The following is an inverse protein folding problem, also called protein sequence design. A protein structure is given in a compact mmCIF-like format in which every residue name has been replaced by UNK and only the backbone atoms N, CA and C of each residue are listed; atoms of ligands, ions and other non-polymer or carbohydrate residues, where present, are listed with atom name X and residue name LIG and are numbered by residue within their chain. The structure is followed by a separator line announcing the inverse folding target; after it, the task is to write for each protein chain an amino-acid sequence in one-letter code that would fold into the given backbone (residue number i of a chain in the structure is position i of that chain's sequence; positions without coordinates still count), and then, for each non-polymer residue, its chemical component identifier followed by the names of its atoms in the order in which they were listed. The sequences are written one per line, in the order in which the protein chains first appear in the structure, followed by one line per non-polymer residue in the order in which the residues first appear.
data_IF_180468344302
#
_entry.id   IF_180468344302
#
_cell.length_a   1.000
_cell.length_b   1.000
_cell.length_c   1.000
_cell.angle_alpha   90.00
_cell.angle_beta   90.00
_cell.angle_gamma   90.00
#
_symmetry.space_group_name_H-M   'P 1'
#
loop_
_entity.id
_entity.type
_entity.pdbx_description
1 polymer ?
#
# COMPACT_ATOMS: atom_id res chain seq x y z
N UNK A 1 3.41 8.11 16.74
CA UNK A 1 4.72 8.09 16.88
C UNK A 1 5.57 8.02 15.69
N UNK A 2 6.90 8.69 15.51
CA UNK A 2 7.85 8.00 14.53
C UNK A 2 9.00 7.51 14.68
N UNK A 3 9.43 6.50 14.69
CA UNK A 3 10.12 5.22 15.71
C UNK A 3 9.45 4.45 16.77
N UNK A 4 8.85 3.49 17.15
CA UNK A 4 9.28 2.35 18.03
C UNK A 4 9.90 1.75 18.35
N UNK A 5 10.16 1.81 20.04
CA UNK A 5 10.80 0.31 20.48
C UNK A 5 10.28 -0.96 20.20
N UNK A 6 11.40 -2.06 20.50
CA UNK A 6 10.58 -3.56 20.40
C UNK A 6 9.37 -3.58 21.24
N UNK A 7 9.19 -2.97 22.20
CA UNK A 7 8.06 -3.08 23.39
C UNK A 7 6.62 -2.57 23.21
N UNK A 8 7.17 -1.22 21.95
CA UNK A 8 6.03 -0.50 21.79
C UNK A 8 5.38 -1.16 20.56
N UNK A 9 6.41 -1.95 19.48
CA UNK A 9 5.71 -2.71 18.07
C UNK A 9 5.23 -4.08 18.88
N UNK A 10 5.12 -4.67 19.78
CA UNK A 10 4.93 -5.77 20.50
C UNK A 10 3.72 -5.50 20.93
N UNK A 11 3.42 -4.04 21.47
CA UNK A 11 1.97 -3.96 21.92
C UNK A 11 1.08 -3.35 20.60
N UNK A 12 1.82 -3.05 19.88
CA UNK A 12 0.94 -2.81 18.96
C UNK A 12 0.36 -3.85 17.72
N UNK A 13 1.60 -4.70 17.60
CA UNK A 13 1.06 -5.90 17.07
C UNK A 13 0.26 -7.09 17.94
N UNK A 14 -0.22 -7.22 18.91
CA UNK A 14 -0.25 -8.13 20.06
C UNK A 14 -1.63 -7.62 20.61
N UNK A 15 -1.49 -6.14 20.66
CA UNK A 15 -2.68 -5.66 21.95
C UNK A 15 -3.95 -5.72 21.16
N UNK A 16 -5.60 -6.29 21.80
CA UNK A 16 -7.03 -6.73 21.70
C UNK A 16 -7.28 -5.04 21.87
N UNK A 17 -7.07 -4.25 21.82
CA UNK A 17 -7.45 -2.86 21.68
C UNK A 17 -6.87 -1.98 20.93
N UNK A 18 -6.19 -2.22 20.15
CA UNK A 18 -5.54 -1.74 18.71
C UNK A 18 -6.15 -1.02 18.17
N UNK A 19 -6.72 -0.35 17.77
CA UNK A 19 -8.02 0.36 16.41
C UNK A 19 -6.75 0.58 14.95
N UNK A 20 -7.19 0.40 14.37
CA UNK A 20 -6.58 0.72 12.97
C UNK A 20 -7.20 2.31 12.90
N UNK A 21 -5.89 2.81 12.23
CA UNK A 21 -6.48 4.50 12.37
C UNK A 21 -5.83 5.33 11.30
N UNK A 22 -6.83 5.45 10.11
CA UNK A 22 -6.66 6.11 8.77
C UNK A 22 -6.32 7.83 9.31
N UNK A 23 -6.18 8.43 7.94
CA UNK A 23 -5.40 10.08 8.46
C UNK A 23 -6.59 10.72 9.59
N UNK A 24 -7.91 10.52 8.62
CA UNK A 24 -8.95 11.02 9.81
C UNK A 24 -9.26 10.62 11.12
N UNK A 25 -8.40 9.41 11.45
CA UNK A 25 -8.87 9.26 12.99
C UNK A 25 -7.53 9.66 13.78
N UNK A 26 -6.38 10.32 13.57
CA UNK A 26 -5.87 10.98 14.25
C UNK A 26 -6.29 11.60 15.28
N UNK A 27 -7.01 12.90 14.68
CA UNK A 27 -7.33 13.77 15.69
C UNK A 27 -8.07 13.48 16.92
N UNK A 28 -8.93 12.54 16.60
CA UNK A 28 -9.41 11.82 17.98
C UNK A 28 -8.46 11.40 18.31
N UNK A 29 -7.60 10.22 17.89
CA UNK A 29 -7.06 9.39 18.63
C UNK A 29 -6.07 10.27 19.15
N UNK A 30 -5.55 11.11 18.98
CA UNK A 30 -4.49 11.72 19.78
C UNK A 30 -5.38 13.11 20.92
N UNK A 31 -7.10 13.38 20.84
CA UNK A 31 -7.33 14.22 21.91
C UNK A 31 -7.78 12.84 22.87
N UNK A 32 -7.57 11.66 22.52
CA UNK A 32 -8.00 10.83 23.80
C UNK A 32 -6.79 10.28 24.01
N UNK A 33 -6.03 9.73 23.72
CA UNK A 33 -4.97 9.22 23.99
C UNK A 33 -5.05 8.11 23.57
N UNK A 34 -5.81 7.54 22.85
CA UNK A 34 -5.44 6.51 22.28
C UNK A 34 -4.47 5.85 21.60
N UNK A 35 -4.13 4.59 21.29
CA UNK A 35 -3.37 3.36 20.62
C UNK A 35 -3.50 2.64 19.46
N UNK A 36 -3.24 3.09 18.40
CA UNK A 36 -3.59 2.41 16.98
C UNK A 36 -2.45 2.20 16.15
N UNK A 37 -2.91 1.17 15.64
CA UNK A 37 -2.25 0.97 13.62
C UNK A 37 -2.61 1.60 12.68
N UNK A 38 -1.16 2.37 12.29
CA UNK A 38 -1.95 3.50 11.00
C UNK A 38 -1.65 3.03 9.91
N UNK A 39 -2.77 3.32 9.52
CA UNK A 39 -2.98 2.85 7.50
C UNK A 39 -1.67 3.38 6.85
N UNK A 40 -1.63 3.24 5.45
CA UNK A 40 -0.92 3.69 4.95
C UNK A 40 -1.09 5.72 4.77
N UNK A 41 -2.36 6.21 4.68
CA UNK A 41 -2.74 7.39 4.74
C UNK A 41 -2.13 8.04 5.93
N UNK A 42 -2.60 7.57 7.31
CA UNK A 42 -1.91 7.86 8.61
C UNK A 42 -0.66 8.04 8.78
N UNK A 43 0.14 7.24 8.07
CA UNK A 43 1.80 6.99 8.18
C UNK A 43 2.17 7.76 6.68
N UNK A 44 1.91 8.23 6.36
CA UNK A 44 2.22 8.84 5.05
C UNK A 44 2.29 10.53 5.37
N UNK A 45 0.95 10.65 6.02
CA UNK A 45 1.32 11.94 6.30
C UNK A 45 2.15 12.17 7.48
N UNK A 46 2.46 11.68 9.12
CA UNK A 46 3.26 11.43 10.04
C UNK A 46 4.10 11.42 9.46
N UNK A 47 4.93 10.49 8.62
CA UNK A 47 6.33 10.37 8.04
C UNK A 47 6.28 11.83 7.25
N UNK A 48 6.05 11.93 6.73
CA UNK A 48 6.38 13.57 5.61
C UNK A 48 6.10 15.00 6.63
N UNK A 49 5.46 14.24 7.44
CA UNK A 49 5.61 15.80 8.86
C UNK A 49 6.77 15.90 9.54
N UNK A 50 7.28 14.41 9.54
CA UNK A 50 8.66 14.15 10.51
C UNK A 50 9.59 14.21 9.62
N UNK A 51 9.41 14.72 8.31
CA UNK A 51 10.67 15.11 7.50
C UNK A 51 10.90 13.77 6.39
N UNK A 52 10.62 12.62 6.55
CA UNK A 52 10.62 11.32 5.99
C UNK A 52 10.32 11.04 4.51
N UNK A 53 10.99 10.96 3.84
CA UNK A 53 10.64 11.25 2.41
C UNK A 53 10.12 9.73 1.66
N UNK A 54 10.98 8.68 2.08
CA UNK A 54 10.47 7.45 2.07
C UNK A 54 9.98 6.69 2.91
N UNK A 55 9.04 5.92 2.29
CA UNK A 55 8.01 4.90 3.16
C UNK A 55 8.09 3.68 2.26
N UNK A 56 7.97 2.16 2.96
CA UNK A 56 7.93 1.06 2.62
C UNK A 56 6.47 0.13 3.45
N UNK A 57 5.64 -0.34 2.03
CA UNK A 57 4.17 -0.85 2.58
C UNK A 57 4.62 -2.12 1.88
N UNK A 58 3.57 -2.94 2.47
CA UNK A 58 3.51 -4.16 1.21
C UNK A 58 2.82 -3.60 0.33
N UNK A 59 1.22 -3.40 0.21
CA UNK A 59 0.42 -2.86 -0.67
C UNK A 59 -0.57 -1.26 -0.34
N UNK A 60 -0.91 -1.01 -1.27
CA UNK A 60 -1.74 0.53 -0.52
C UNK A 60 -2.87 -0.05 -0.77
N UNK A 61 -3.99 1.09 -0.02
CA UNK A 61 -5.23 0.88 -0.07
C UNK A 61 -5.64 1.41 -1.35
N UNK A 62 -7.09 1.11 -2.37
CA UNK A 62 -7.37 1.86 -3.67
C UNK A 62 -8.98 1.89 -3.74
N UNK A 63 -9.04 1.94 -4.89
CA UNK A 63 -10.41 1.95 -4.96
C UNK A 63 -10.98 0.34 -5.14
N UNK A 64 -12.36 0.27 -4.06
CA UNK A 64 -12.43 -0.96 -4.01
C UNK A 64 -13.52 -1.75 -5.43
N UNK A 65 -13.43 -3.17 -5.38
CA UNK A 65 -14.42 -3.64 -6.52
C UNK A 65 -15.87 -3.35 -6.15
N UNK A 66 -16.16 -2.94 -7.41
CA UNK A 66 -17.91 -2.60 -7.56
C UNK A 66 -17.85 -0.98 -6.43
N UNK A 67 -17.27 -0.44 -7.29
CA UNK A 67 -16.98 1.32 -6.44
C UNK A 67 -17.90 2.62 -6.99
N UNK A 68 -18.21 1.44 -8.76
CA UNK A 68 -19.54 2.18 -9.08
C UNK A 68 -21.19 2.45 -8.43
N UNK A 69 -20.98 0.98 -7.41
CA UNK A 69 -22.34 0.92 -6.36
C UNK A 69 -22.08 1.63 -5.31
N UNK A 70 -21.05 1.29 -5.07
CA UNK A 70 -20.69 1.19 -3.11
C UNK A 70 -19.93 2.52 -3.14
N UNK A 71 -18.96 3.24 -3.79
CA UNK A 71 -18.60 4.62 -3.95
C UNK A 71 -17.28 3.80 -2.26
N UNK A 72 -17.03 3.06 -2.00
CA UNK A 72 -15.60 2.17 -1.08
C UNK A 72 -14.44 2.27 -2.27
N UNK A 73 -13.71 3.89 -1.08
CA UNK A 73 -12.36 4.19 -2.29
C UNK A 73 -11.22 4.29 -0.46
N UNK A 74 -10.37 3.59 -0.47
CA UNK A 74 -9.18 4.57 0.57
C UNK A 74 -8.93 5.62 0.61
N UNK A 75 -8.97 5.87 1.32
CA UNK A 75 -8.64 7.43 1.94
C UNK A 75 -6.56 7.45 1.61
N UNK A 76 -6.30 6.58 1.36
CA UNK A 76 -4.92 6.93 0.91
C UNK A 76 -4.45 7.65 -0.10
N UNK A 77 -5.25 7.30 -1.31
CA UNK A 77 -5.57 8.05 -2.63
C UNK A 77 -5.69 9.25 -2.60
N UNK A 78 -6.43 10.23 -2.17
CA UNK A 78 -6.89 11.17 -1.40
C UNK A 78 -5.53 12.05 -1.01
N UNK A 79 -4.77 10.99 0.56
CA UNK A 79 -3.80 11.91 1.03
C UNK A 79 -2.96 11.78 0.34
N UNK A 80 -2.31 10.30 -0.60
CA UNK A 80 -1.09 10.68 -1.19
C UNK A 80 -1.40 11.44 -2.38
N UNK A 81 -1.67 12.09 -2.80
CA UNK A 81 -2.42 13.17 -4.04
C UNK A 81 -2.15 14.62 -3.05
N UNK A 82 -1.52 14.41 -1.54
CA UNK A 82 -1.27 15.75 -1.06
C UNK A 82 0.33 15.97 -0.25
N UNK A 83 0.63 14.83 -0.06
CA UNK A 83 1.78 14.59 0.36
C UNK A 83 3.05 14.18 0.07
N UNK A 84 4.16 14.53 -0.07
CA UNK A 84 5.07 15.07 -0.47
C UNK A 84 6.27 13.27 0.16
N UNK A 85 5.96 12.58 -0.47
CA UNK A 85 6.60 10.89 -0.04
C UNK A 85 6.78 10.07 -1.16
N UNK A 86 7.80 9.42 -1.35
CA UNK A 86 7.91 7.71 -1.83
C UNK A 86 7.46 6.65 -1.10
N UNK A 87 6.62 6.34 -1.87
CA UNK A 87 5.70 4.90 -1.45
C UNK A 87 6.18 3.57 -2.10
N UNK A 88 7.18 2.70 -1.37
CA UNK A 88 7.35 1.70 -2.29
C UNK A 88 6.35 0.25 -1.80
N UNK A 89 5.79 -0.06 -2.84
CA UNK A 89 4.65 -1.19 -2.43
C UNK A 89 4.48 -2.06 -3.84
N UNK A 90 4.51 -3.16 -3.52
CA UNK A 90 3.92 -4.45 -4.52
C UNK A 90 2.15 -3.92 -4.82
N UNK A 91 1.89 -2.63 -5.73
CA UNK A 91 0.76 -2.29 -5.97
C UNK A 91 0.17 -2.31 -4.97
N UNK A 92 -1.46 -2.15 -5.24
CA UNK A 92 -2.65 -2.08 -4.10
C UNK A 92 -2.80 -3.67 -3.99
N UNK A 93 -3.28 -3.75 -3.01
CA UNK A 93 -4.14 -4.92 -1.53
C UNK A 93 -4.79 -5.84 -3.21
N UNK A 94 -4.63 -7.17 -3.80
CA UNK A 94 -5.17 -7.96 -4.69
C UNK A 94 -6.81 -7.80 -4.44
N UNK A 95 -7.07 -7.73 -3.66
CA UNK A 95 -8.46 -7.43 -3.33
C UNK A 95 -9.22 -6.35 -3.87
N UNK A 96 -8.86 -5.63 -4.47
CA UNK A 96 -9.07 -4.09 -4.76
C UNK A 96 -9.26 -4.09 -6.18
N UNK A 97 -9.79 -2.88 -7.05
CA UNK A 97 -10.39 -3.04 -8.28
C UNK A 97 -8.47 -2.13 -8.81
N UNK A 98 -7.38 -2.91 -9.17
CA UNK A 98 -6.41 -2.20 -10.35
C UNK A 98 -6.72 -1.30 -10.88
N UNK A 99 -7.27 -1.62 -12.02
CA UNK A 99 -7.61 -0.44 -13.11
C UNK A 99 -8.23 0.80 -12.71
N UNK A 100 -9.09 0.71 -11.66
CA UNK A 100 -9.88 1.56 -11.12
C UNK A 100 -8.93 2.66 -10.35
N UNK A 101 -8.06 1.54 -9.37
CA UNK A 101 -7.20 2.31 -8.61
C UNK A 101 -6.00 3.48 -9.38
N UNK A 102 -5.57 2.89 -10.65
CA UNK A 102 -4.74 3.23 -11.37
C UNK A 102 -5.04 4.28 -11.76
N UNK A 103 -6.07 4.70 -12.89
CA UNK A 103 -7.08 5.47 -13.19
C UNK A 103 -7.58 6.81 -12.23
N UNK A 104 -7.59 6.22 -11.33
CA UNK A 104 -7.61 7.17 -9.77
C UNK A 104 -6.60 8.06 -9.68
N UNK A 105 -5.35 7.43 -9.44
CA UNK A 105 -4.11 8.19 -9.05
C UNK A 105 -3.58 8.85 -10.41
N UNK A 106 -4.02 8.54 -11.41
CA UNK A 106 -3.78 9.54 -12.31
C UNK A 106 -4.41 10.76 -12.44
N UNK A 107 -5.48 10.45 -12.54
CA UNK A 107 -6.84 11.87 -11.93
C UNK A 107 -6.06 12.84 -10.77
N UNK A 108 -5.68 11.89 -9.90
CA UNK A 108 -5.17 12.51 -8.69
C UNK A 108 -3.95 12.90 -8.46
N UNK A 109 -3.03 12.99 -9.89
CA UNK A 109 -1.84 13.52 -9.92
C UNK A 109 -0.97 12.71 -9.20
N UNK A 110 -1.00 11.41 -8.52
CA UNK A 110 -0.06 11.01 -8.35
C UNK A 110 0.77 9.64 -9.39
N UNK A 111 1.74 10.42 -9.23
CA UNK A 111 2.89 9.88 -10.08
C UNK A 111 3.10 8.34 -9.79
N UNK A 112 3.59 7.45 -10.65
CA UNK A 112 3.52 5.85 -10.22
C UNK A 112 4.59 5.31 -11.11
N UNK A 113 5.58 4.85 -11.25
CA UNK A 113 6.97 4.16 -11.65
C UNK A 113 6.42 2.57 -11.18
N UNK A 114 6.77 2.02 -12.36
CA UNK A 114 7.60 0.47 -12.28
C UNK A 114 8.57 0.34 -11.97
N UNK A 115 9.50 -0.57 -10.63
CA UNK A 115 10.84 -0.50 -10.41
C UNK A 115 11.01 -1.82 -10.86
N UNK A 116 12.02 -2.20 -12.38
CA UNK A 116 12.00 -3.44 -13.12
C UNK A 116 11.31 -3.73 -13.61
N UNK A 117 9.69 -3.22 -14.19
CA UNK A 117 9.03 -3.54 -14.69
C UNK A 117 7.64 -2.93 -15.41
N UNK A 118 7.76 -3.09 -16.80
CA UNK A 118 6.48 -2.00 -17.08
C UNK A 118 5.03 -2.41 -16.93
N UNK A 119 4.87 -3.86 -16.08
CA UNK A 119 3.61 -4.29 -15.06
C UNK A 119 3.53 -3.63 -14.09
N UNK A 120 2.32 -3.13 -13.18
CA UNK A 120 1.73 -2.66 -12.55
C UNK A 120 1.97 -4.21 -11.48
N UNK A 121 2.37 -4.32 -10.43
CA UNK A 121 1.82 -5.90 -9.59
C UNK A 121 0.71 -5.89 -9.02
N UNK A 122 0.52 -6.76 -8.29
CA UNK A 122 -1.15 -7.41 -8.36
C UNK A 122 -0.49 -8.10 -7.08
N UNK A 123 0.09 -7.21 -5.62
CA UNK A 123 0.50 -7.49 -4.91
C UNK A 123 1.03 -8.77 -4.37
N UNK A 124 0.19 -10.04 -4.14
CA UNK A 124 0.54 -11.41 -4.36
C UNK A 124 0.99 -11.64 -5.62
N UNK A 125 1.25 -10.90 -6.85
CA UNK A 125 1.26 -11.20 -7.96
C UNK A 125 1.97 -10.60 -8.30
N UNK A 126 3.37 -10.74 -9.13
CA UNK A 126 4.02 -10.07 -10.18
C UNK A 126 3.34 -9.34 -10.98
N UNK A 127 2.23 -9.67 -11.94
CA UNK A 127 1.59 -9.01 -12.77
C UNK A 127 0.28 -9.02 -12.68
N UNK A 128 -0.03 -7.90 -12.41
CA UNK A 128 -1.53 -7.37 -12.24
C UNK A 128 -2.81 -7.35 -13.62
N UNK A 129 -1.82 -7.76 -14.92
CA UNK A 129 -2.56 -7.55 -16.28
C UNK A 129 -2.30 -5.98 -16.61
N UNK A 130 -2.12 -4.98 -15.51
CA UNK A 130 -1.86 -3.07 -16.25
C UNK A 130 -0.43 -2.83 -16.29
N UNK A 131 -0.62 -1.92 -17.16
CA UNK A 131 1.22 -1.73 -17.63
C UNK A 131 0.98 -0.30 -16.54
N UNK A 132 2.34 0.18 -16.50
CA UNK A 132 2.49 1.64 -16.03
C UNK A 132 3.19 2.09 -17.26
N UNK A 133 3.37 3.39 -16.80
CA UNK A 133 3.66 4.27 -18.07
C UNK A 133 5.11 4.51 -17.93
N UNK A 134 6.02 4.53 -16.64
CA UNK A 134 7.13 4.93 -16.39
C UNK A 134 8.39 3.77 -15.58
N UNK A 135 9.36 3.21 -16.35
CA UNK A 135 9.81 2.21 -15.27
C UNK A 135 11.41 3.07 -14.98
N UNK A 136 11.80 2.67 -13.89
CA UNK A 136 13.02 2.97 -13.22
C UNK A 136 13.57 1.18 -12.98
N UNK A 137 15.25 1.13 -13.13
CA UNK A 137 15.94 0.11 -12.79
C UNK A 137 16.73 0.23 -11.46
N UNK A 138 17.33 0.96 -10.97
CA UNK A 138 17.77 1.50 -10.02
C UNK A 138 17.79 2.36 -9.12
N UNK A 139 17.89 2.07 -7.50
CA UNK A 139 17.42 3.31 -6.57
C UNK A 139 17.58 4.64 -6.76
N UNK A 140 19.24 4.93 -7.52
CA UNK A 140 19.40 6.44 -7.91
C UNK A 140 18.36 6.96 -8.71
N UNK A 141 17.82 5.73 -9.94
CA UNK A 141 16.94 6.16 -10.52
C UNK A 141 15.66 6.92 -10.10
N UNK A 142 15.06 6.05 -8.89
CA UNK A 142 13.91 6.72 -8.16
C UNK A 142 14.72 8.04 -7.66
N UNK A 143 15.45 8.10 -6.72
CA UNK A 143 15.96 9.14 -6.01
C UNK A 143 16.11 10.54 -7.20
N UNK A 144 16.55 10.55 -8.24
CA UNK A 144 16.39 11.00 -9.38
C UNK A 144 15.08 11.76 -9.75
N UNK A 145 14.06 10.67 -9.80
CA UNK A 145 12.91 11.20 -10.15
C UNK A 145 11.83 12.36 -8.94
N UNK A 146 12.46 11.81 -7.70
CA UNK A 146 12.51 12.42 -6.47
C UNK A 146 13.12 13.81 -6.57
N UNK A 147 14.14 14.07 -6.92
CA UNK A 147 14.79 15.29 -7.01
C UNK A 147 14.42 16.01 -8.34
N UNK A 148 13.88 15.62 -9.28
CA UNK A 148 13.09 15.87 -10.37
C UNK A 148 11.44 17.12 -9.97
N UNK A 149 10.90 16.27 -8.73
CA UNK A 149 9.84 16.57 -8.72
C UNK A 149 9.85 17.74 -7.20
N UNK A 150 11.02 17.27 -6.96
CA UNK A 150 11.20 19.11 -6.16
C UNK A 150 11.86 20.12 -6.26
N UNK A 151 12.47 19.86 -7.91
CA UNK A 151 13.26 20.71 -8.65
C UNK A 151 12.00 21.24 -9.34
N UNK A 152 10.76 20.87 -9.64
CA UNK A 152 9.47 21.00 -11.04
C UNK A 152 8.73 22.49 -9.81
N UNK A 153 8.43 22.26 -8.54
CA UNK A 153 7.71 22.71 -7.34
C UNK A 153 6.16 22.72 -8.08
N UNK A 154 5.53 22.72 -7.22
CA UNK A 154 4.02 22.93 -7.32
C UNK A 154 3.04 22.04 -6.69
N UNK A 155 2.25 21.30 -6.18
CA UNK A 155 1.18 21.08 -5.67
C UNK A 155 2.31 19.62 -4.70
N UNK A 156 1.96 19.51 -3.28
CA UNK A 156 2.57 18.48 -3.14
C UNK A 156 2.01 16.88 -3.66
N UNK A 157 2.46 15.73 -4.06
CA UNK A 157 1.94 14.65 -4.10
C UNK A 157 2.85 13.64 -3.89
N UNK A 158 2.36 12.18 -3.52
CA UNK A 158 3.39 11.28 -3.77
C UNK A 158 3.89 10.42 -5.05
N UNK A 159 5.09 10.00 -5.24
CA UNK A 159 5.53 8.89 -5.91
C UNK A 159 5.21 7.55 -5.67
N UNK A 160 4.85 6.80 -6.08
CA UNK A 160 4.25 5.06 -5.72
C UNK A 160 5.76 4.60 -6.70
N UNK A 161 6.10 3.91 -6.00
CA UNK A 161 6.97 3.04 -6.56
C UNK A 161 7.02 1.53 -6.59
N UNK A 162 6.17 1.09 -7.68
CA UNK A 162 5.75 -0.13 -7.73
C UNK A 162 7.01 -1.34 -7.96
N UNK A 163 6.55 -2.37 -6.87
CA UNK A 163 8.10 -2.85 -6.59
C UNK A 163 7.58 -4.51 -6.66
N UNK A 164 7.56 -5.39 -7.96
CA UNK A 164 6.74 -6.73 -8.07
C UNK A 164 7.56 -7.52 -6.73
N UNK A 165 6.35 -8.68 -6.08
CA UNK A 165 7.08 -9.63 -5.75
C UNK A 165 7.72 -10.71 -6.36
N UNK A 166 8.85 -11.52 -6.37
CA UNK A 166 9.45 -12.37 -7.23
C UNK A 166 8.64 -13.25 -7.84
N UNK A 167 8.59 -13.56 -9.07
CA UNK A 167 7.96 -14.62 -9.45
C UNK A 167 7.72 -16.33 -8.77
N UNK A 168 9.31 -16.38 -8.34
CA UNK A 168 9.25 -17.43 -7.50
C UNK A 168 8.47 -17.49 -6.14
N UNK A 169 8.31 -16.64 -5.71
CA UNK A 169 7.65 -16.17 -4.51
C UNK A 169 6.07 -15.44 -4.34
N UNK A 170 5.61 -15.59 -5.69
CA UNK A 170 4.60 -15.02 -5.73
C UNK A 170 2.91 -15.84 -5.28
N UNK A 171 1.95 -15.25 -5.25
CA UNK A 171 0.87 -16.70 -4.81
C UNK A 171 1.09 -17.21 -6.52
N UNK A 172 0.47 -18.94 -6.22
CA UNK A 172 0.12 -19.32 -7.20
C UNK A 172 -1.20 -18.79 -7.97
N UNK A 173 -1.70 -17.99 -9.33
CA UNK A 173 -2.64 -17.24 -9.58
C UNK A 173 -3.68 -17.74 -9.85
N UNK A 174 -3.71 -18.96 -10.21
CA UNK A 174 -5.20 -19.75 -10.42
C UNK A 174 -5.81 -19.85 -9.01
N UNK A 175 -4.71 -20.07 -8.09
CA UNK A 175 -5.41 -20.52 -6.57
C UNK A 175 -5.47 -18.75 -6.30
N UNK A 176 -5.07 -18.00 -6.34
CA UNK A 176 -5.47 -16.52 -5.95
C UNK A 176 -7.00 -16.03 -6.91
N UNK A 177 -6.87 -16.36 -7.96
CA UNK A 177 -8.14 -16.15 -8.77
C UNK A 177 -9.37 -16.74 -7.99
N UNK A 178 -9.17 -17.80 -7.55
CA UNK A 178 -10.74 -18.70 -7.13
C UNK A 178 -10.94 -17.89 -5.55
N UNK A 179 -9.91 -18.28 -4.82
CA UNK A 179 -9.66 -17.84 -3.34
C UNK A 179 -10.42 -16.57 -3.25
N UNK A 180 -10.03 -15.49 -4.30
CA UNK A 180 -10.49 -14.12 -4.08
C UNK A 180 -11.78 -14.10 -4.55
N UNK A 181 -12.05 -14.84 -5.47
CA UNK A 181 -13.61 -15.04 -5.59
C UNK A 181 -14.97 -15.34 -4.51
N UNK A 182 -13.95 -16.36 -4.11
CA UNK A 182 -15.08 -17.17 -2.86
C UNK A 182 -15.01 -16.17 -1.81
N UNK A 183 -13.86 -15.44 -1.68
CA UNK A 183 -13.89 -14.28 -0.26
C UNK A 183 -14.54 -13.51 -0.79
N UNK A 184 -14.52 -12.47 -1.98
CA UNK A 184 -15.58 -11.66 -2.47
C UNK A 184 -17.17 -12.20 -2.24
N UNK A 185 -17.55 -13.33 -2.67
CA UNK A 185 -18.91 -13.56 -2.92
C UNK A 185 -19.38 -13.78 -0.91
N UNK A 186 -18.22 -14.43 -0.21
CA UNK A 186 -18.59 -14.51 1.38
C UNK A 186 -18.53 -12.98 2.19
N UNK A 187 -18.12 -12.34 1.78
CA UNK A 187 -17.79 -10.86 2.28
C UNK A 187 -19.28 -10.34 1.78
N UNK A 188 -19.68 -10.77 0.67
CA UNK A 188 -21.14 -10.13 0.38
C UNK A 188 -22.45 -10.37 0.99
N UNK A 189 -22.32 -11.87 1.39
CA UNK A 189 -23.40 -12.55 1.95
C UNK A 189 -23.39 -12.17 3.75
N UNK A 190 -22.03 -11.95 3.75
CA UNK A 190 -21.88 -11.48 4.97
C UNK A 190 -22.44 -9.79 5.31
N UNK A 191 -22.58 -9.43 4.22
CA UNK A 191 -22.54 -7.67 4.73
C UNK A 191 -21.87 -7.31 5.04
N UNK A 192 -20.34 -7.75 5.13
CA UNK A 192 -19.19 -7.03 5.56
C UNK A 192 -19.00 -5.56 4.49
N UNK A 193 -19.05 -4.09 5.22
CA UNK A 193 -19.18 -3.28 4.68
C UNK A 193 -17.65 -1.95 5.43
N UNK A 194 -17.37 -0.58 4.58
CA UNK A 194 -16.29 0.00 4.96
C UNK A 194 -14.80 -0.68 5.35
N UNK A 195 -14.53 0.12 6.39
CA UNK A 195 -13.16 -0.25 7.29
C UNK A 195 -12.91 -1.79 7.65
N UNK A 196 -13.84 -2.77 7.61
CA UNK A 196 -14.42 -4.05 7.99
C UNK A 196 -13.39 -4.60 6.91
N UNK A 197 -13.83 -4.18 5.39
CA UNK A 197 -13.80 -5.32 4.62
C UNK A 197 -12.44 -5.79 3.70
N UNK A 198 -11.41 -5.09 4.31
CA UNK A 198 -10.39 -5.48 4.02
C UNK A 198 -9.70 -5.79 5.01
N UNK A 199 -9.83 -5.99 6.35
CA UNK A 199 -9.29 -7.19 7.43
C UNK A 199 -10.00 -8.67 6.78
N UNK A 200 -11.62 -8.56 6.91
CA UNK A 200 -12.00 -9.45 6.33
C UNK A 200 -11.14 -10.45 5.33
N UNK A 201 -11.30 -9.87 3.74
CA UNK A 201 -10.91 -10.66 2.26
C UNK A 201 -9.69 -10.75 3.07
N UNK A 202 -8.57 -9.99 3.27
CA UNK A 202 -7.04 -10.61 3.81
C UNK A 202 -7.44 -11.87 4.97
N UNK A 203 -7.81 -11.98 5.68
CA UNK A 203 -7.83 -13.06 6.76
C UNK A 203 -8.55 -14.56 6.02
N UNK A 204 -9.79 -13.81 5.31
CA UNK A 204 -10.02 -14.99 3.95
C UNK A 204 -9.18 -16.02 3.12
N UNK A 205 -8.63 -15.05 2.79
CA UNK A 205 -7.02 -15.17 1.50
C UNK A 205 -6.56 -15.97 2.47
N UNK A 206 -5.47 -15.63 3.70
CA UNK A 206 -4.98 -16.52 4.18
C UNK A 206 -5.53 -17.97 4.85
N UNK A 207 -6.48 -17.88 4.87
CA UNK A 207 -7.31 -19.34 5.64
C UNK A 207 -7.09 -20.03 4.61
N UNK A 208 -7.40 -19.66 3.41
CA UNK A 208 -8.25 -20.52 2.04
C UNK A 208 -6.99 -20.68 1.36
N UNK A 209 -5.56 -20.10 1.81
CA UNK A 209 -4.28 -20.66 1.00
C UNK A 209 -3.28 -21.37 1.26
N UNK A 210 -3.93 -21.94 2.94
CA UNK A 210 -3.21 -22.56 3.81
C UNK A 210 -1.54 -21.46 4.06
N UNK A 211 -1.75 -20.29 4.26
CA UNK A 211 -0.63 -19.51 4.62
C UNK A 211 -0.31 -18.92 3.37
N UNK A 212 -0.25 -19.68 2.07
CA UNK A 212 0.74 -19.19 0.67
C UNK A 212 0.60 -17.61 0.74
N UNK A 213 -0.31 -17.15 0.61
CA UNK A 213 -1.15 -15.59 0.53
C UNK A 213 -0.03 -14.95 1.69
N UNK A 214 -0.13 -14.92 2.89
CA UNK A 214 0.56 -14.40 4.10
C UNK A 214 2.55 -14.90 3.13
N UNK A 215 2.99 -15.79 2.91
CA UNK A 215 4.05 -15.96 2.47
C UNK A 215 4.13 -15.10 1.24
N UNK A 216 3.59 -15.08 0.37
CA UNK A 216 3.83 -13.85 -0.63
C UNK A 216 3.71 -12.89 -0.12
N UNK A 217 2.71 -12.19 1.00
CA UNK A 217 2.91 -10.83 1.68
C UNK A 217 4.07 -10.48 2.29
N UNK A 218 4.69 -11.46 3.42
CA UNK A 218 6.13 -11.16 3.54
C UNK A 218 7.12 -10.77 2.93
N UNK A 219 7.11 -11.74 1.82
CA UNK A 219 8.26 -11.84 0.46
C UNK A 219 8.21 -10.04 -0.08
N UNK A 220 6.67 -9.99 -0.58
CA UNK A 220 6.86 -8.95 -1.04
C UNK A 220 6.83 -7.03 0.16
N UNK A 221 6.69 -7.55 1.35
CA UNK A 221 7.29 -6.68 1.81
C UNK A 221 8.64 -6.76 2.26
N UNK A 222 9.04 -7.43 2.78
CA UNK A 222 10.72 -7.64 2.72
C UNK A 222 11.37 -7.24 1.59
N UNK A 223 11.23 -6.98 0.43
CA UNK A 223 11.55 -7.03 -1.26
C UNK A 223 11.19 -4.94 -1.36
N UNK A 224 10.33 -4.93 -0.58
CA UNK A 224 9.64 -3.04 -0.84
C UNK A 224 10.34 -2.82 0.24
N UNK A 225 10.54 -3.12 1.52
CA UNK A 225 11.67 -2.50 3.18
C UNK A 225 13.36 -2.15 1.93
N UNK A 226 13.87 -3.16 1.43
CA UNK A 226 14.86 -3.99 1.09
C UNK A 226 15.30 -2.52 -0.40
N UNK A 227 13.98 -2.51 -0.66
CA UNK A 227 14.48 -1.36 -2.15
C UNK A 227 14.12 -0.13 -1.72
N UNK A 228 13.02 0.29 -0.75
CA UNK A 228 13.09 1.66 0.25
C UNK A 228 14.12 2.06 1.15
N UNK A 229 15.19 1.02 1.45
CA UNK A 229 16.08 1.59 2.32
C UNK A 229 17.49 2.28 1.35
N UNK A 230 17.43 1.06 0.45
CA UNK A 230 18.65 1.50 -0.91
C UNK A 230 17.91 3.31 -1.54
N UNK A 231 16.46 3.08 -1.71
CA UNK A 231 16.32 4.60 -2.54
C UNK A 231 16.43 5.45 -1.09
N UNK A 232 16.33 5.25 0.20
CA UNK A 232 16.50 6.44 0.82
C UNK A 232 18.06 6.41 1.09
N UNK A 233 18.52 5.43 0.76
CA UNK A 233 20.23 6.13 1.04
C UNK A 233 20.67 6.99 -0.38
N UNK A 234 20.22 6.89 -1.57
CA UNK A 234 20.32 7.44 -2.43
C UNK A 234 19.78 8.57 -2.53
N UNK A 235 18.56 8.53 -1.88
CA UNK A 235 18.21 10.35 -2.16
C UNK A 235 18.92 11.07 -0.87
N UNK A 236 19.33 10.84 0.12
CA UNK A 236 20.40 11.20 0.98
C UNK A 236 21.29 11.40 0.71
N UNK A 237 22.14 11.22 -0.24
CA UNK A 237 23.32 11.78 -0.98
C UNK A 237 23.15 12.78 -2.22
#
# INVERSE_FOLDING_TARGET
RVGLDKGQVERIASGDDIRKLGHRDLAPALATGASGATTVSATAFLAARAGVRVFATGGLGGVHRQWTVTQDESADLALLARTRIAVVCAGVKSILDVPATLQRLETLGVGVVGYGTDRFPGFYLTDSGHPVDWTVRSPEEVAAVLRAQDALGGPDSALIVANPVAESEQLDPALHARVLDEALRACAERGVTGQAVTPFLLDHLVRHTDGASLRANLAAVRGNVRLAARVAAAWSR
#
